data_IF_657526393103
#
_entry.id   IF_657526393103
#
_cell.length_a   1.000
_cell.length_b   1.000
_cell.length_c   1.000
_cell.angle_alpha   90.00
_cell.angle_beta   90.00
_cell.angle_gamma   90.00
#
_symmetry.space_group_name_H-M   'P 1'
#
loop_
_entity.id
_entity.type
_entity.pdbx_description
1 polymer ?
#
# COMPACT_ATOMS: atom_id res chain seq x y z
N UNK A 1 -18.63 4.34 7.79
CA UNK A 1 -17.42 2.96 7.75
C UNK A 1 -17.85 2.13 6.62
N UNK A 2 -17.31 1.65 5.79
CA UNK A 2 -17.80 0.47 4.80
C UNK A 2 -16.20 -0.67 4.61
N UNK A 3 -16.62 -1.52 4.97
CA UNK A 3 -15.36 -2.65 4.38
C UNK A 3 -15.79 -2.95 3.18
N UNK A 4 -14.57 -2.92 2.53
CA UNK A 4 -14.63 -2.44 0.76
C UNK A 4 -14.01 -4.37 0.29
N UNK A 5 -14.73 -4.80 -0.90
CA UNK A 5 -13.34 -5.82 -1.05
C UNK A 5 -12.01 -6.05 -1.56
N UNK A 6 -11.10 -6.69 -1.39
CA UNK A 6 -9.90 -6.22 -2.28
C UNK A 6 -9.99 -6.88 -3.27
N UNK A 7 -9.03 -6.07 -3.68
CA UNK A 7 -8.75 -6.55 -5.12
C UNK A 7 -7.48 -7.32 -5.38
N UNK A 8 -7.73 -8.56 -5.86
CA UNK A 8 -6.50 -9.75 -6.02
C UNK A 8 -5.69 -9.83 -7.16
N UNK A 9 -4.53 -9.96 -6.49
CA UNK A 9 -3.47 -10.52 -8.11
C UNK A 9 -4.22 -11.62 -8.99
N UNK A 10 -4.66 -12.23 -9.90
CA UNK A 10 -3.97 -10.58 -11.11
C UNK A 10 -5.05 -9.53 -11.93
N UNK A 11 -5.77 -9.08 -11.12
CA UNK A 11 -6.95 -7.90 -11.38
C UNK A 11 -6.11 -7.21 -11.92
N UNK A 12 -6.06 -6.75 -13.28
CA UNK A 12 -5.10 -5.58 -14.04
C UNK A 12 -5.65 -3.59 -13.26
N UNK A 13 -6.78 -3.89 -12.68
CA UNK A 13 -6.28 -2.04 -11.59
C UNK A 13 -5.41 -2.75 -10.93
N UNK A 14 -4.87 -3.80 -10.20
CA UNK A 14 -3.15 -3.12 -9.26
C UNK A 14 -2.22 -3.02 -10.32
N UNK A 15 -2.32 -2.63 -11.93
CA UNK A 15 -1.33 -2.21 -12.73
C UNK A 15 -1.44 -0.83 -12.93
N UNK A 16 -3.05 -0.39 -12.34
CA UNK A 16 -2.84 1.35 -13.05
C UNK A 16 -2.42 1.79 -11.92
N UNK A 17 -2.23 3.21 -12.62
CA UNK A 17 -1.27 4.43 -11.82
C UNK A 17 -2.49 4.92 -11.38
N UNK A 18 -2.43 5.33 -10.07
CA UNK A 18 -3.33 6.26 -9.52
C UNK A 18 -3.35 7.85 -10.09
N UNK A 19 -4.26 8.38 -9.50
CA UNK A 19 -4.92 9.73 -10.07
C UNK A 19 -4.75 10.63 -9.07
N UNK A 20 -3.85 12.11 -8.71
CA UNK A 20 -3.48 12.33 -7.46
C UNK A 20 -5.24 12.94 -7.19
N UNK A 21 -5.49 13.39 -5.67
CA UNK A 21 -6.48 13.89 -4.93
C UNK A 21 -6.26 15.50 -5.23
N UNK A 22 -7.46 15.63 -5.92
CA UNK A 22 -7.28 17.69 -5.78
C UNK A 22 -7.80 18.02 -4.91
N UNK A 23 -9.10 17.37 -4.19
CA UNK A 23 -9.17 18.44 -2.72
C UNK A 23 -9.58 17.48 -1.78
N UNK A 24 -9.21 17.34 -0.45
CA UNK A 24 -9.39 17.00 0.79
C UNK A 24 -10.77 17.50 1.22
N UNK A 25 -12.41 16.87 0.50
CA UNK A 25 -13.20 17.25 1.10
C UNK A 25 -13.83 15.60 2.06
N UNK A 26 -14.90 15.67 2.08
CA UNK A 26 -15.31 14.73 2.77
C UNK A 26 -15.73 13.04 2.35
N UNK A 27 -15.77 13.36 0.82
CA UNK A 27 -15.90 12.01 0.12
C UNK A 27 -13.99 11.52 0.03
N UNK A 28 -13.43 12.22 0.27
CA UNK A 28 -11.92 11.50 0.22
C UNK A 28 -11.67 11.22 1.97
N UNK A 29 -12.06 12.01 2.59
CA UNK A 29 -12.05 11.42 4.64
C UNK A 29 -12.95 10.18 4.44
N UNK A 30 -14.27 9.88 4.29
CA UNK A 30 -14.88 8.85 4.04
C UNK A 30 -14.03 7.89 3.56
N UNK A 31 -13.47 7.69 2.37
CA UNK A 31 -12.50 6.77 1.76
C UNK A 31 -11.41 6.71 2.28
N UNK A 32 -10.92 7.53 3.54
CA UNK A 32 -9.70 7.33 3.82
C UNK A 32 -10.04 6.16 5.42
N UNK A 33 -11.58 6.79 5.90
CA UNK A 33 -12.58 5.64 7.39
C UNK A 33 -12.07 4.04 6.27
N UNK A 34 -13.12 4.13 5.01
CA UNK A 34 -13.13 2.70 4.33
C UNK A 34 -12.40 1.69 4.22
N UNK A 35 -10.83 2.86 3.99
CA UNK A 35 -9.78 2.22 3.73
C UNK A 35 -9.08 1.74 5.11
N UNK A 36 -9.16 2.32 6.17
CA UNK A 36 -8.91 1.81 7.41
C UNK A 36 -9.80 1.12 7.72
N UNK A 37 -10.95 0.78 8.08
CA UNK A 37 -12.14 -0.51 8.10
C UNK A 37 -11.00 -1.82 7.32
N UNK A 38 -11.26 -1.47 6.21
CA UNK A 38 -10.77 -1.98 5.27
C UNK A 38 -9.94 -2.72 5.69
N UNK A 39 -8.11 -2.45 5.90
CA UNK A 39 -7.31 -2.78 6.15
C UNK A 39 -7.46 -3.32 7.95
N UNK A 40 -7.87 -2.83 8.96
CA UNK A 40 -7.95 -3.69 10.09
C UNK A 40 -8.86 -4.73 9.90
N UNK A 41 -9.83 -5.12 9.02
CA UNK A 41 -10.79 -5.98 9.15
C UNK A 41 -9.81 -6.85 8.07
N UNK A 42 -8.62 -7.22 7.42
CA UNK A 42 -8.12 -7.76 6.74
C UNK A 42 -7.38 -8.48 7.55
N UNK A 43 -6.23 -8.75 8.79
CA UNK A 43 -5.38 -7.37 9.02
C UNK A 43 -4.76 -7.48 8.45
N UNK A 44 -4.04 -5.96 8.35
CA UNK A 44 -3.16 -5.28 7.55
C UNK A 44 -2.50 -3.78 8.25
N UNK A 45 -1.26 -3.99 7.86
CA UNK A 45 -0.50 -2.53 8.45
C UNK A 45 -0.57 -1.27 7.52
N UNK A 46 -1.02 -1.71 6.21
CA UNK A 46 -1.27 -1.12 5.00
C UNK A 46 -1.99 -1.31 3.72
N UNK A 47 -2.75 0.30 3.32
CA UNK A 47 -3.56 -0.13 2.38
C UNK A 47 -3.37 0.75 1.39
N UNK A 48 -3.64 0.65 0.01
CA UNK A 48 -3.43 1.94 -0.69
C UNK A 48 -4.80 2.03 -1.92
N UNK A 49 -5.45 2.64 -1.99
CA UNK A 49 -7.35 3.26 -2.79
C UNK A 49 -7.07 2.19 -3.86
N UNK A 50 -6.31 1.99 -4.78
CA UNK A 50 -6.57 1.12 -5.85
C UNK A 50 -6.79 -0.61 -4.85
N UNK A 51 -6.32 -0.75 -4.19
CA UNK A 51 -6.72 -2.19 -3.58
C UNK A 51 -8.22 -2.59 -3.18
N UNK A 52 -8.46 -0.94 -3.02
CA UNK A 52 -9.78 -1.35 -2.81
C UNK A 52 -11.23 -0.97 -4.51
N UNK A 53 -10.28 -0.73 -5.14
CA UNK A 53 -11.05 -0.71 -6.50
C UNK A 53 -10.93 1.09 -7.10
N UNK A 54 -10.13 1.85 -5.90
CA UNK A 54 -10.58 3.25 -5.70
C UNK A 54 -8.80 3.65 -6.56
N UNK A 55 -8.71 4.45 -7.99
CA UNK A 55 -7.36 4.68 -8.52
C UNK A 55 -7.14 6.23 -8.14
N UNK A 56 -6.75 6.59 -7.16
CA UNK A 56 -6.46 7.57 -6.37
C UNK A 56 -5.18 7.69 -5.35
N UNK A 57 -4.56 8.81 -5.31
CA UNK A 57 -3.09 8.78 -4.92
C UNK A 57 -3.15 8.84 -3.11
N UNK A 58 -3.80 7.99 -2.60
CA UNK A 58 -4.06 7.70 -1.01
C UNK A 58 -3.17 6.23 -0.57
N UNK A 59 -2.76 6.66 0.60
CA UNK A 59 -2.92 5.02 1.12
C UNK A 59 -2.89 5.41 2.29
N UNK A 60 -3.03 4.64 3.53
CA UNK A 60 -3.16 4.50 4.91
C UNK A 60 -2.31 3.38 5.22
N UNK A 61 -1.26 3.64 6.48
CA UNK A 61 -1.12 2.53 7.26
C UNK A 61 -1.11 2.78 9.03
N UNK A 62 -1.22 2.22 9.74
CA UNK A 62 -1.08 1.93 10.76
C UNK A 62 -0.34 0.80 11.85
N UNK A 63 0.91 1.13 12.45
CA UNK A 63 1.82 0.20 12.52
C UNK A 63 1.62 0.38 14.18
N UNK A 64 0.86 0.22 14.92
CA UNK A 64 0.90 -0.25 16.28
C UNK A 64 0.39 -1.48 16.32
N UNK A 65 0.52 -2.04 17.82
CA UNK A 65 0.33 -3.62 17.73
C UNK A 65 -0.79 -3.84 18.39
N UNK A 66 -1.23 -4.73 18.36
CA UNK A 66 -2.55 -5.15 18.76
C UNK A 66 -3.39 -4.90 20.47
N UNK A 67 -1.98 -4.73 21.51
CA UNK A 67 -2.10 -4.58 22.93
C UNK A 67 -1.88 -2.82 22.42
N UNK A 68 -2.05 -2.06 21.60
CA UNK A 68 -1.35 -0.81 21.50
C UNK A 68 -2.94 -0.06 21.17
N UNK A 69 -2.86 1.05 21.17
CA UNK A 69 -3.98 2.05 20.60
C UNK A 69 -3.86 2.18 19.50
N UNK A 70 -4.52 1.94 18.49
CA UNK A 70 -4.46 2.46 16.93
C UNK A 70 -4.22 3.61 16.99
N UNK A 71 -3.09 4.04 15.51
CA UNK A 71 -2.30 5.22 15.34
C UNK A 71 -2.27 5.40 13.73
N UNK A 72 -3.53 5.33 13.20
CA UNK A 72 -3.78 5.39 11.91
C UNK A 72 -3.20 6.96 11.02
N UNK A 73 -2.47 6.58 10.00
CA UNK A 73 -2.04 7.97 9.22
C UNK A 73 -2.47 7.63 7.72
N UNK A 74 -2.53 9.03 7.50
CA UNK A 74 -3.63 8.72 6.26
C UNK A 74 -2.29 10.09 5.40
N UNK A 75 -1.83 9.32 4.19
CA UNK A 75 -1.39 10.17 3.00
C UNK A 75 -1.88 10.07 1.86
N UNK A 76 -2.12 11.39 1.39
CA UNK A 76 -2.79 11.82 0.20
C UNK A 76 -2.12 12.59 -0.44
N UNK A 77 -1.41 12.18 -1.88
CA UNK A 77 -0.76 12.62 -2.80
C UNK A 77 0.56 12.20 -2.30
N UNK A 78 1.30 11.08 -1.89
CA UNK A 78 2.26 11.68 -1.60
C UNK A 78 3.94 11.32 -2.42
N UNK A 79 5.07 11.67 -1.81
CA UNK A 79 5.88 12.06 -3.17
C UNK A 79 7.51 11.96 -2.02
N UNK A 80 7.72 10.86 -2.94
CA UNK A 80 9.32 10.77 -2.35
C UNK A 80 10.16 11.56 -2.66
N UNK A 81 10.93 12.82 -1.86
CA UNK A 81 11.84 13.79 -1.35
C UNK A 81 12.89 13.38 -1.62
N UNK A 82 13.40 12.57 -1.18
CA UNK A 82 14.76 11.77 -0.48
C UNK A 82 14.61 10.12 -0.17
N UNK A 83 16.14 9.34 -0.69
CA UNK A 83 15.71 8.07 -0.23
C UNK A 83 17.79 7.73 0.37
N UNK A 84 17.65 7.01 1.56
CA UNK A 84 18.83 6.50 1.71
C UNK A 84 19.80 5.93 0.74
N UNK A 85 20.94 5.91 0.88
CA UNK A 85 22.26 4.93 0.08
C UNK A 85 22.25 4.15 0.67
N UNK A 86 22.05 3.69 1.87
CA UNK A 86 21.55 2.69 2.75
C UNK A 86 20.31 1.87 2.28
N UNK A 87 20.51 0.71 2.12
CA UNK A 87 19.40 -0.25 2.25
C UNK A 87 18.93 -1.19 3.41
N UNK A 88 17.72 -1.76 3.54
CA UNK A 88 17.46 -2.51 4.16
C UNK A 88 16.34 -4.04 3.80
N UNK A 89 16.54 -5.36 4.36
CA UNK A 89 15.69 -6.14 3.73
C UNK A 89 14.55 -6.59 4.80
N UNK A 90 13.45 -6.89 4.21
CA UNK A 90 12.12 -6.97 4.70
C UNK A 90 11.46 -7.99 4.38
N UNK A 91 10.87 -9.03 5.17
CA UNK A 91 10.20 -9.87 4.16
C UNK A 91 8.78 -9.45 4.04
N UNK A 92 8.32 -9.21 2.81
CA UNK A 92 6.85 -8.53 2.99
C UNK A 92 6.04 -9.29 1.75
N UNK A 93 4.40 -8.73 2.47
CA UNK A 93 3.19 -9.90 2.22
C UNK A 93 2.93 -8.45 1.98
N UNK A 94 1.35 -8.51 0.88
CA UNK A 94 0.40 -7.93 0.56
C UNK A 94 -0.90 -8.77 0.65
N UNK A 95 -2.03 -8.08 1.23
CA UNK A 95 -3.13 -7.90 1.20
C UNK A 95 -3.72 -8.04 -0.12
N UNK A 96 -3.59 -7.86 -1.24
CA UNK A 96 -3.78 -8.32 -3.07
C UNK A 96 -3.12 -9.61 -3.45
N UNK A 97 -1.92 -9.85 -2.40
CA UNK A 97 -1.44 -11.48 -3.07
C UNK A 97 -1.32 -12.39 -1.60
N UNK A 98 -2.77 -12.63 -1.13
CA UNK A 98 -2.51 -13.71 -0.23
C UNK A 98 -1.55 -14.82 0.28
N UNK A 99 -1.30 -15.10 0.90
CA UNK A 99 -0.50 -15.84 1.61
C UNK A 99 1.15 -15.78 1.15
N UNK A 100 0.93 -15.30 -0.01
CA UNK A 100 2.51 -14.87 -0.41
C UNK A 100 2.95 -14.46 0.45
N UNK A 101 4.88 -14.71 0.69
CA UNK A 101 5.70 -13.69 1.33
C UNK A 101 7.25 -13.81 0.58
N UNK A 102 7.80 -12.70 0.73
CA UNK A 102 9.30 -12.21 -0.11
C UNK A 102 9.94 -11.73 0.48
N UNK A 103 11.35 -11.66 0.84
CA UNK A 103 12.34 -10.82 1.62
C UNK A 103 12.44 -9.69 -0.12
N UNK A 104 12.29 -8.47 0.13
CA UNK A 104 12.54 -7.43 -0.83
C UNK A 104 13.34 -6.51 0.04
N UNK A 105 14.44 -6.04 -1.31
CA UNK A 105 15.35 -4.93 -0.29
C UNK A 105 15.09 -3.68 -1.28
N UNK A 106 15.43 -2.25 -0.26
CA UNK A 106 14.84 -1.02 -0.33
C UNK A 106 15.49 -0.31 0.35
N UNK A 107 15.60 0.90 0.05
CA UNK A 107 15.98 2.04 0.83
C UNK A 107 15.59 2.32 2.01
N UNK A 108 16.40 2.22 2.79
CA UNK A 108 16.77 1.69 4.57
C UNK A 108 15.60 3.13 5.49
N UNK A 109 15.93 4.29 4.39
CA UNK A 109 15.31 5.71 5.15
C UNK A 109 14.73 6.73 4.03
N UNK A 110 13.62 7.43 4.19
CA UNK A 110 13.50 8.21 2.97
C UNK A 110 12.56 9.36 3.60
N UNK A 111 12.34 10.28 2.93
CA UNK A 111 12.04 11.26 3.30
C UNK A 111 10.56 11.79 2.47
N UNK A 112 9.04 11.66 2.49
CA UNK A 112 7.84 11.80 2.01
C UNK A 112 7.32 13.11 2.65
N UNK A 113 6.90 13.62 1.38
CA UNK A 113 6.00 14.83 1.23
C UNK A 113 4.47 14.57 0.52
N UNK A 114 3.10 15.06 1.86
CA UNK A 114 2.31 14.67 1.47
C UNK A 114 0.85 15.50 2.39
N UNK A 115 -0.48 15.04 2.00
CA UNK A 115 -1.29 16.14 2.54
C UNK A 115 -1.69 14.94 3.48
N UNK A 116 -2.52 15.37 4.87
CA UNK A 116 -2.60 14.63 5.72
C UNK A 116 -4.11 14.39 5.42
N UNK A 117 -5.01 14.28 6.46
CA UNK A 117 -6.56 13.97 6.86
C UNK A 117 -7.09 15.45 6.42
N UNK A 118 -6.21 15.95 7.04
CA UNK A 118 -7.23 17.85 7.36
C UNK A 118 -7.02 18.62 6.05
N UNK A 119 -5.98 18.07 5.31
CA UNK A 119 -5.90 18.75 4.20
C UNK A 119 -4.58 19.64 3.94
N UNK A 120 -3.75 19.61 5.19
CA UNK A 120 -2.25 20.56 5.65
C UNK A 120 -1.08 19.44 4.94
N UNK A 121 -0.53 19.90 4.32
CA UNK A 121 0.93 19.34 3.70
C UNK A 121 1.72 19.71 4.88
N UNK A 122 2.21 17.86 4.65
CA UNK A 122 3.51 17.56 5.64
C UNK A 122 4.52 16.92 4.66
N UNK A 123 5.61 16.84 5.95
CA UNK A 123 6.70 15.81 5.46
C UNK A 123 6.98 15.29 6.56
N UNK A 124 7.25 13.94 6.21
CA UNK A 124 8.09 12.79 7.03
C UNK A 124 9.31 12.18 6.93
N UNK A 125 10.08 11.77 7.55
CA UNK A 125 10.87 11.21 7.86
C UNK A 125 10.76 10.12 8.04
N UNK A 126 11.05 9.01 7.10
CA UNK A 126 10.42 7.21 7.76
C UNK A 126 11.54 6.43 7.87
N UNK A 127 12.01 5.38 8.50
CA UNK A 127 13.13 4.57 8.72
C UNK A 127 12.23 3.01 8.83
N UNK A 128 13.50 2.12 9.19
CA UNK A 128 12.59 0.74 9.67
C UNK A 128 11.38 0.36 9.13
N UNK A 129 10.65 0.03 9.50
CA UNK A 129 9.12 -0.44 8.93
C UNK A 129 8.32 0.59 8.39
N UNK A 130 8.01 1.50 8.72
CA UNK A 130 7.30 2.63 8.54
C UNK A 130 8.22 3.07 6.90
N UNK A 131 9.20 3.31 6.44
CA UNK A 131 10.03 3.27 5.65
C UNK A 131 9.77 2.43 4.91
N UNK A 132 9.75 1.24 4.43
CA UNK A 132 9.12 -0.16 3.63
C UNK A 132 7.78 -0.18 3.50
N UNK A 133 6.89 -0.07 4.71
CA UNK A 133 5.55 0.39 4.07
C UNK A 133 4.71 1.29 3.44
N UNK A 134 5.38 2.66 3.26
CA UNK A 134 5.68 3.64 2.71
C UNK A 134 5.80 3.25 1.13
N UNK A 135 7.14 2.29 0.97
CA UNK A 135 7.53 2.65 -0.21
C UNK A 135 6.71 1.66 -0.68
N UNK A 136 6.07 0.17 -0.13
CA UNK A 136 5.54 -0.36 -0.89
C UNK A 136 3.91 0.19 -1.12
N UNK A 137 3.69 0.86 -0.73
CA UNK A 137 2.09 1.66 -0.74
C UNK A 137 2.24 2.63 -1.69
N UNK A 138 2.52 2.82 -1.66
CA UNK A 138 3.44 4.29 -2.67
C UNK A 138 3.42 3.28 -4.55
N UNK A 139 4.68 2.25 -4.01
CA UNK A 139 4.33 1.15 -5.36
C UNK A 139 2.83 1.17 -6.12
N UNK A 140 1.92 1.04 -4.76
CA UNK A 140 0.85 0.19 -5.61
C UNK A 140 0.18 1.71 -6.26
N UNK A 141 0.39 3.46 -6.21
CA UNK A 141 -0.04 4.26 -6.59
C UNK A 141 0.29 3.93 -8.11
N UNK A 142 1.90 3.85 -8.08
CA UNK A 142 2.45 3.83 -9.53
C UNK A 142 2.04 2.22 -10.45
N UNK A 143 1.33 1.51 -9.77
CA UNK A 143 1.39 0.43 -10.93
C UNK A 143 2.14 -1.05 -10.38
N UNK A 144 2.47 -0.65 -9.12
CA UNK A 144 4.30 -1.50 -9.26
C UNK A 144 3.77 -2.34 -7.71
N UNK A 145 3.92 -3.82 -7.71
CA UNK A 145 3.64 -4.44 -6.85
C UNK A 145 5.08 -4.99 -6.51
N UNK A 146 4.93 -6.11 -4.33
CA UNK A 146 6.68 -6.13 -4.60
C UNK A 146 7.12 -7.41 -4.97
N UNK A 147 6.19 -7.90 -5.66
CA UNK A 147 6.82 -8.93 -6.73
C UNK A 147 7.55 -8.43 -8.29
N UNK A 148 7.50 -7.46 -8.00
CA UNK A 148 8.25 -6.66 -9.50
C UNK A 148 9.55 -6.82 -8.87
N UNK A 149 9.67 -6.74 -7.67
CA UNK A 149 11.51 -6.84 -6.55
C UNK A 149 12.16 -7.66 -6.52
N UNK A 150 11.28 -8.79 -6.81
CA UNK A 150 11.78 -10.48 -6.42
C UNK A 150 12.36 -10.37 -7.89
N UNK A 151 13.19 -11.93 -7.94
CA UNK A 151 13.57 -12.42 -9.33
C UNK A 151 12.09 -12.95 -10.18
N UNK A 152 12.53 -12.15 -11.83
CA UNK A 152 11.25 -12.64 -12.24
C UNK A 152 11.15 -13.77 -12.67
N UNK A 153 11.71 -15.23 -12.49
CA UNK A 153 11.05 -16.79 -12.05
C UNK A 153 10.10 -16.70 -11.11
N UNK A 154 10.41 -15.88 -9.90
CA UNK A 154 9.56 -16.11 -8.70
C UNK A 154 8.18 -15.12 -9.05
N UNK A 155 8.60 -14.49 -9.15
CA UNK A 155 7.30 -13.26 -9.95
C UNK A 155 6.54 -14.34 -10.97
N UNK A 156 6.61 -14.90 -11.87
CA UNK A 156 6.04 -15.35 -13.17
C UNK A 156 5.60 -16.21 -12.32
N UNK A 157 6.13 -17.22 -11.29
CA UNK A 157 5.40 -18.17 -9.97
C UNK A 157 4.39 -17.93 -10.14
N UNK A 158 4.24 -16.82 -9.02
CA UNK A 158 3.29 -16.37 -8.55
C UNK A 158 1.95 -15.47 -9.03
N UNK A 159 2.30 -15.01 -10.01
CA UNK A 159 1.19 -14.62 -10.96
C UNK A 159 0.42 -15.61 -11.79
N UNK A 160 1.46 -16.76 -12.48
CA UNK A 160 0.69 -18.02 -12.80
C UNK A 160 -0.05 -18.68 -11.71
N UNK A 161 0.20 -18.69 -10.23
CA UNK A 161 -0.37 -19.53 -9.31
C UNK A 161 -1.77 -18.41 -9.30
N UNK A 162 -2.31 -17.29 -8.88
CA UNK A 162 -2.72 -16.37 -8.39
C UNK A 162 -3.58 -16.20 -10.13
N UNK A 163 -3.43 -16.60 -11.45
CA UNK A 163 -4.13 -16.56 -12.57
C UNK A 163 -5.16 -17.87 -12.42
N UNK A 164 -4.27 -18.72 -12.03
CA UNK A 164 -5.38 -20.22 -12.40
C UNK A 164 -6.25 -20.22 -11.15
N UNK A 165 -5.96 -19.68 -9.42
CA UNK A 165 -6.58 -19.75 -8.83
C UNK A 165 -8.20 -18.80 -9.14
N UNK A 166 -7.57 -17.42 -9.93
CA UNK A 166 -8.70 -17.33 -10.44
C UNK A 166 -9.53 -17.65 -11.31
N UNK A 167 -9.47 -18.42 -12.14
CA UNK A 167 -10.11 -19.29 -12.82
C UNK A 167 -10.47 -20.46 -12.24
N UNK A 168 -10.18 -20.76 -11.00
CA UNK A 168 -10.87 -22.08 -10.87
C UNK A 168 -12.32 -21.34 -9.72
N UNK A 169 -12.13 -20.23 -9.71
CA UNK A 169 -13.46 -19.49 -8.46
C UNK A 169 -14.46 -18.91 -9.52
N UNK A 170 -14.85 -19.17 -10.81
CA UNK A 170 -15.33 -18.66 -11.99
C UNK A 170 -16.42 -20.17 -11.59
#
# INVERSE_FOLDING_TARGET
MTIKPLIILPDPLLRQQSKPVETVDSEIQRLADDMLETMYDAPGIGLAAIQIGVARRMLVIDLSREDEENKPQVFINPEILKVSDDVSTYEEGCLSIPDYYAEVERPASLTVGYIDRNGKQQTIEADGLLATCLQHEIDHLNGVLFIDHISRLKRDMVIKKFTKLARAKV
#
